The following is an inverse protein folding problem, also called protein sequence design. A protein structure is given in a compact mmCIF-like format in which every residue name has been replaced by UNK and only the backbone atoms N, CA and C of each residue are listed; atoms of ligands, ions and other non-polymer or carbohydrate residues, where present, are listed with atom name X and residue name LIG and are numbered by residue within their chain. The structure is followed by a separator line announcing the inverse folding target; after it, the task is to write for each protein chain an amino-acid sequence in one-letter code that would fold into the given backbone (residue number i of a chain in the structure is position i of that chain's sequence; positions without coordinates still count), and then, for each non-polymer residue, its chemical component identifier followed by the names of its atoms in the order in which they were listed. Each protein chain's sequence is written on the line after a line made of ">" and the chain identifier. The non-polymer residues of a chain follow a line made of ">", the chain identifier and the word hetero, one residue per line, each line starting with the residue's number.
data_IF_136690143682
#
_entry.id   IF_136690143682
#
_cell.length_a   1.000
_cell.length_b   1.000
_cell.length_c   1.000
_cell.angle_alpha   90.00
_cell.angle_beta   90.00
_cell.angle_gamma   90.00
#
_symmetry.space_group_name_H-M   'P 1'
#
loop_
_entity.id
_entity.type
_entity.pdbx_description
1 polymer ?
#
# COMPACT_ATOMS: atom_id res chain seq x y z
N UNK A 1 20.44 -3.66 -28.85
CA UNK A 1 18.87 -3.29 -29.21
C UNK A 1 18.14 -3.33 -27.80
N UNK A 2 17.01 -2.68 -28.14
CA UNK A 2 15.60 -2.75 -26.76
C UNK A 2 14.46 -3.73 -27.75
N UNK A 3 14.33 -4.53 -26.59
CA UNK A 3 13.19 -5.78 -27.06
C UNK A 3 14.03 -6.95 -27.49
N UNK A 4 15.30 -7.39 -27.60
CA UNK A 4 15.92 -8.93 -28.36
C UNK A 4 16.97 -9.02 -27.27
N UNK A 5 15.92 -9.73 -26.32
CA UNK A 5 17.35 -10.22 -24.74
C UNK A 5 16.71 -12.12 -25.02
N UNK A 6 18.50 -12.40 -24.72
CA UNK A 6 18.71 -13.74 -24.64
C UNK A 6 18.08 -14.42 -23.59
N UNK A 7 17.54 -15.59 -23.46
CA UNK A 7 17.28 -16.44 -22.14
C UNK A 7 18.05 -15.97 -21.01
N UNK A 8 19.08 -16.35 -20.91
CA UNK A 8 20.14 -15.86 -19.85
C UNK A 8 20.12 -14.61 -19.34
N UNK A 9 19.91 -13.88 -20.52
CA UNK A 9 19.69 -12.05 -19.73
C UNK A 9 18.31 -11.79 -19.22
N UNK A 10 17.43 -12.65 -19.97
CA UNK A 10 16.16 -12.53 -19.27
C UNK A 10 16.30 -13.37 -17.63
N UNK A 11 16.77 -14.09 -17.50
CA UNK A 11 17.02 -14.77 -16.02
C UNK A 11 17.69 -13.77 -15.00
N UNK A 12 18.75 -13.52 -15.28
CA UNK A 12 20.01 -12.08 -14.44
C UNK A 12 18.77 -11.14 -14.37
N UNK A 13 18.12 -10.73 -15.46
CA UNK A 13 16.95 -9.17 -14.86
C UNK A 13 15.84 -9.94 -14.11
N UNK A 14 15.18 -11.16 -14.03
CA UNK A 14 14.67 -11.51 -12.97
C UNK A 14 14.93 -11.60 -11.61
N UNK A 15 16.48 -12.00 -11.73
CA UNK A 15 16.96 -11.87 -10.25
C UNK A 15 17.07 -10.77 -9.83
N UNK A 16 17.60 -9.51 -10.96
CA UNK A 16 17.78 -8.44 -10.19
C UNK A 16 16.59 -7.86 -10.35
N UNK A 17 15.39 -7.86 -10.37
CA UNK A 17 14.08 -7.48 -10.95
C UNK A 17 13.55 -7.92 -9.12
N UNK A 18 13.94 -8.93 -8.83
CA UNK A 18 13.43 -9.29 -7.79
C UNK A 18 14.61 -8.21 -6.31
N UNK A 19 15.49 -7.53 -6.47
CA UNK A 19 15.93 -7.01 -5.86
C UNK A 19 15.41 -5.80 -5.54
N UNK A 20 14.95 -5.45 -6.90
CA UNK A 20 14.51 -4.02 -6.90
C UNK A 20 13.06 -4.00 -6.05
N UNK A 21 11.93 -5.10 -6.51
CA UNK A 21 10.98 -5.22 -5.61
C UNK A 21 11.01 -5.19 -4.77
N UNK A 22 12.15 -5.87 -3.84
CA UNK A 22 12.42 -5.78 -1.91
C UNK A 22 12.56 -4.45 -1.95
N UNK A 23 13.60 -4.51 -2.25
CA UNK A 23 14.29 -2.87 -2.31
C UNK A 23 12.65 -1.65 -2.32
N UNK A 24 11.59 -1.79 -3.27
CA UNK A 24 10.97 -1.38 -3.40
C UNK A 24 9.45 -1.04 -2.51
N UNK A 25 9.05 -2.90 -1.90
CA UNK A 25 7.95 -3.01 -1.20
C UNK A 25 8.57 -2.61 0.09
N UNK A 26 9.88 -2.49 0.62
CA UNK A 26 10.30 -2.34 1.83
C UNK A 26 9.91 -0.44 2.08
N UNK A 27 10.08 0.17 1.12
CA UNK A 27 10.07 1.60 1.06
C UNK A 27 8.32 1.58 1.13
N UNK A 28 7.77 0.90 0.42
CA UNK A 28 6.07 1.16 0.54
C UNK A 28 5.37 0.91 1.57
N UNK A 29 5.49 -0.21 2.75
CA UNK A 29 5.04 -0.53 3.98
C UNK A 29 6.19 0.50 4.89
N UNK A 30 7.25 1.14 4.89
CA UNK A 30 7.65 1.97 5.42
C UNK A 30 6.54 3.38 5.56
N UNK A 31 6.30 3.70 4.39
CA UNK A 31 5.61 5.29 4.12
C UNK A 31 4.20 5.04 4.30
N UNK A 32 3.56 3.63 4.29
CA UNK A 32 2.24 3.02 4.71
C UNK A 32 2.45 3.36 6.05
N UNK A 33 3.54 2.29 7.03
CA UNK A 33 3.11 3.02 8.30
C UNK A 33 3.11 4.34 8.87
N UNK A 34 3.87 4.94 8.66
CA UNK A 34 4.17 6.47 8.50
C UNK A 34 2.86 7.09 8.20
N UNK A 35 2.16 6.84 7.32
CA UNK A 35 1.15 7.40 7.13
C UNK A 35 -0.26 6.99 7.74
N UNK A 36 0.05 5.77 8.64
CA UNK A 36 -0.66 5.27 9.62
C UNK A 36 -0.62 6.02 11.13
N UNK A 37 0.38 5.82 10.89
CA UNK A 37 1.55 6.67 12.68
C UNK A 37 0.42 7.91 12.61
N UNK A 38 1.24 9.19 11.43
CA UNK A 38 0.16 10.33 10.91
C UNK A 38 -1.20 10.29 10.84
N UNK A 39 -1.88 9.23 10.85
CA UNK A 39 -3.54 9.37 10.88
C UNK A 39 -4.28 8.04 10.34
N UNK A 40 -4.19 7.58 11.84
CA UNK A 40 -4.94 6.30 12.15
C UNK A 40 -6.40 5.90 11.19
N UNK A 41 -6.76 4.78 10.36
CA UNK A 41 -7.72 4.40 10.28
C UNK A 41 -9.06 4.53 10.79
N UNK A 42 -10.02 5.29 10.64
CA UNK A 42 -11.14 5.54 11.27
C UNK A 42 -12.24 4.77 10.92
N UNK A 43 -13.33 4.03 11.93
CA UNK A 43 -14.65 3.52 11.57
C UNK A 43 -15.20 4.41 10.57
N UNK A 44 -16.18 3.90 10.15
CA UNK A 44 -16.52 4.87 9.29
C UNK A 44 -17.97 5.18 10.14
N UNK A 45 -18.50 6.65 9.82
CA UNK A 45 -19.39 7.14 11.07
C UNK A 45 -19.12 7.82 12.18
N UNK A 46 -17.75 7.31 12.90
CA UNK A 46 -17.50 7.84 14.11
C UNK A 46 -17.17 9.53 13.86
N UNK A 47 -17.91 10.07 15.18
CA UNK A 47 -17.92 11.40 15.75
C UNK A 47 -16.05 11.52 15.91
N UNK A 48 -15.51 12.77 16.05
CA UNK A 48 -14.32 13.08 15.83
C UNK A 48 -13.95 13.69 17.81
N UNK A 49 -13.35 12.78 18.20
CA UNK A 49 -13.24 12.78 19.67
C UNK A 49 -12.01 13.69 20.06
N UNK A 50 -10.86 13.94 18.81
CA UNK A 50 -9.86 14.53 19.00
C UNK A 50 -10.01 16.51 18.61
N UNK A 51 -11.22 16.85 19.33
CA UNK A 51 -11.52 18.33 19.15
C UNK A 51 -10.27 19.12 19.60
N UNK A 52 -9.39 19.05 20.12
CA UNK A 52 -8.20 20.18 20.44
C UNK A 52 -6.94 20.13 20.50
N UNK A 53 -6.14 19.29 19.26
CA UNK A 53 -5.16 19.71 19.15
C UNK A 53 -4.68 19.32 17.72
N UNK A 54 -5.68 19.48 16.63
CA UNK A 54 -5.44 18.90 15.25
C UNK A 54 -5.05 20.00 14.48
N UNK A 55 -3.85 20.25 14.11
CA UNK A 55 -3.65 21.47 13.12
C UNK A 55 -3.79 21.56 11.75
N UNK A 56 -4.08 20.41 11.42
CA UNK A 56 -4.49 20.18 10.12
C UNK A 56 -5.94 19.06 10.38
N UNK A 57 -6.57 19.28 9.07
CA UNK A 57 -7.35 18.07 8.80
C UNK A 57 -7.20 16.72 8.70
N UNK A 58 -7.51 15.21 8.58
CA UNK A 58 -7.06 14.24 8.34
C UNK A 58 -6.47 13.89 6.97
N UNK A 59 -7.12 14.81 5.96
CA UNK A 59 -6.84 14.77 4.87
C UNK A 59 -5.80 15.57 4.09
N UNK A 60 -5.70 16.97 5.20
CA UNK A 60 -4.52 17.78 4.48
C UNK A 60 -3.10 17.06 5.56
N UNK A 61 -3.06 16.22 6.40
CA UNK A 61 -1.85 15.92 6.86
C UNK A 61 -1.13 15.26 6.14
N UNK A 62 -2.20 14.00 5.72
CA UNK A 62 -1.39 12.93 4.39
C UNK A 62 -0.99 13.99 3.25
N UNK A 63 -1.66 14.72 2.75
CA UNK A 63 -2.08 15.42 1.66
C UNK A 63 -0.14 16.04 1.66
N UNK A 64 0.49 17.01 3.00
CA UNK A 64 1.34 17.42 3.07
C UNK A 64 2.51 16.30 3.50
N UNK A 65 2.07 15.10 3.71
CA UNK A 65 3.12 14.14 3.88
C UNK A 65 3.48 13.70 2.55
N UNK A 66 2.40 13.79 1.70
CA UNK A 66 2.56 12.85 0.29
C UNK A 66 3.22 13.81 -1.20
N UNK A 67 2.99 15.48 -0.68
CA UNK A 67 3.84 16.40 -1.50
C UNK A 67 5.22 16.47 -0.73
N UNK A 68 5.84 16.68 0.21
CA UNK A 68 7.02 16.18 1.06
C UNK A 68 7.70 15.29 1.27
N UNK A 69 7.34 13.90 0.62
CA UNK A 69 8.39 12.52 -0.02
C UNK A 69 8.28 12.92 -1.63
N UNK A 70 7.78 13.61 -1.93
CA UNK A 70 7.80 13.60 -3.34
C UNK A 70 6.81 12.17 -4.00
N UNK A 71 5.38 11.77 -3.38
CA UNK A 71 4.37 11.13 -3.85
C UNK A 71 2.97 11.95 -4.31
N UNK A 72 2.13 11.24 -4.58
CA UNK A 72 1.42 11.71 -5.57
C UNK A 72 -0.07 10.80 -3.42
N UNK A 73 -0.79 11.82 -3.65
CA UNK A 73 -1.60 11.84 -2.18
C UNK A 73 -1.97 10.32 -2.11
N UNK A 74 -2.85 10.17 -3.30
CA UNK A 74 -3.67 8.76 -3.83
C UNK A 74 -2.83 7.26 -3.44
N UNK A 75 -1.27 7.80 -3.93
CA UNK A 75 -0.48 6.62 -3.44
C UNK A 75 -0.30 6.30 -2.19
N UNK A 76 0.15 7.74 -1.01
CA UNK A 76 0.00 7.54 -0.31
C UNK A 76 -0.45 6.82 0.62
N UNK A 77 -2.22 7.22 0.36
CA UNK A 77 -3.71 7.07 0.70
C UNK A 77 -3.79 5.19 0.54
N UNK A 78 -3.26 4.76 -0.04
CA UNK A 78 -2.98 3.56 -0.92
C UNK A 78 -2.32 2.51 0.24
N UNK A 79 -1.07 3.53 0.43
CA UNK A 79 -0.08 2.65 1.14
C UNK A 79 -0.59 2.37 2.39
N UNK A 80 -1.42 3.52 3.11
CA UNK A 80 -1.77 3.87 4.48
C UNK A 80 -3.21 2.60 4.65
N UNK A 81 -3.71 2.47 3.87
CA UNK A 81 -5.06 1.84 3.33
C UNK A 81 -4.67 0.13 3.42
N UNK A 82 -3.35 -0.05 2.63
CA UNK A 82 -2.91 -1.88 2.98
C UNK A 82 -2.23 -2.01 4.00
N UNK A 83 -1.39 -0.93 4.47
CA UNK A 83 -1.00 -0.77 5.97
C UNK A 83 -1.61 -1.56 6.68
N UNK A 84 -2.97 -1.10 7.16
CA UNK A 84 -3.55 -1.17 8.11
C UNK A 84 -4.47 -2.56 8.04
N UNK A 85 -4.65 -3.40 6.80
CA UNK A 85 -4.82 -5.00 6.56
C UNK A 85 -3.83 -5.90 7.09
N UNK A 86 -2.60 -5.04 6.61
CA UNK A 86 -1.76 -6.11 6.95
C UNK A 86 -0.96 -6.17 7.89
N UNK A 87 -0.73 -6.38 8.92
CA UNK A 87 0.19 -6.54 10.04
C UNK A 87 1.73 -6.91 9.54
N UNK A 88 2.71 -6.47 10.26
CA UNK A 88 3.98 -6.21 10.12
C UNK A 88 4.62 -8.40 9.68
N UNK A 89 3.69 -8.69 10.33
CA UNK A 89 4.26 -10.32 10.62
C UNK A 89 3.30 -11.18 9.01
N UNK A 90 2.59 -10.41 8.53
CA UNK A 90 2.27 -10.97 7.05
C UNK A 90 2.53 -10.01 6.27
N UNK A 91 3.51 -9.53 5.99
CA UNK A 91 4.12 -8.62 5.15
C UNK A 91 5.20 -9.43 4.51
N UNK A 92 5.23 -9.85 3.27
CA UNK A 92 6.60 -10.12 2.64
C UNK A 92 6.95 -8.76 2.07
N UNK A 93 8.72 -9.27 1.76
CA UNK A 93 9.58 -8.19 1.57
C UNK A 93 9.77 -8.53 -0.32
N UNK A 94 9.45 -9.50 -1.06
CA UNK A 94 9.82 -9.44 -2.17
C UNK A 94 8.33 -9.49 -2.86
N UNK A 95 7.21 -8.98 -2.46
CA UNK A 95 5.86 -8.70 -2.94
C UNK A 95 5.56 -7.51 -2.89
N UNK A 96 5.35 -6.50 -4.14
CA UNK A 96 4.66 -5.40 -3.68
C UNK A 96 3.61 -5.03 -3.00
N UNK A 97 3.61 -3.69 -2.51
CA UNK A 97 2.01 -3.76 -1.99
C UNK A 97 0.73 -3.63 -2.60
N UNK A 98 1.01 -3.69 -4.31
CA UNK A 98 -0.25 -3.44 -5.47
C UNK A 98 -0.72 -5.12 -5.04
N UNK A 99 0.25 -6.21 -5.52
CA UNK A 99 -0.20 -7.40 -5.18
C UNK A 99 -1.39 -7.57 -3.40
N UNK A 100 -0.88 -7.11 -2.73
CA UNK A 100 -1.59 -7.04 -1.49
C UNK A 100 -3.20 -5.89 -1.18
N UNK A 101 -2.67 -4.92 -2.14
CA UNK A 101 -4.42 -4.15 -2.33
C UNK A 101 -4.92 -4.95 -3.34
N UNK A 102 -4.56 -5.72 -4.14
CA UNK A 102 -5.05 -6.32 -4.95
C UNK A 102 -6.39 -7.59 -4.26
N UNK A 103 -5.65 -8.16 -3.29
CA UNK A 103 -6.45 -8.97 -2.22
C UNK A 103 -7.25 -8.15 -0.88
N UNK A 104 -6.84 -7.53 -0.77
CA UNK A 104 -7.76 -6.26 0.00
C UNK A 104 -8.71 -6.38 -0.85
N UNK A 105 -9.19 -5.73 -1.57
CA UNK A 105 -10.02 -5.12 -2.59
C UNK A 105 -10.85 -6.41 -2.70
N UNK A 106 -10.54 -7.50 -2.88
CA UNK A 106 -11.15 -8.88 -3.24
C UNK A 106 -11.80 -9.41 -2.12
N UNK A 107 -10.93 -9.39 -0.68
CA UNK A 107 -11.56 -10.00 0.42
C UNK A 107 -12.49 -9.02 0.69
N UNK A 108 -13.17 -8.35 0.52
CA UNK A 108 -14.11 -6.74 1.04
C UNK A 108 -15.11 -6.67 0.18
N UNK A 109 -15.51 -7.35 -1.17
CA UNK A 109 -16.89 -7.01 -1.73
C UNK A 109 -18.06 -7.71 -0.69
N UNK A 110 -18.76 -7.06 -0.73
CA UNK A 110 -19.59 -7.79 0.17
C UNK A 110 -20.39 -8.84 -1.16
N UNK A 111 -20.65 -10.34 -0.43
CA UNK A 111 -20.80 -11.45 -1.39
C UNK A 111 -22.03 -10.95 -2.69
N UNK A 112 -21.17 -11.01 -3.50
CA UNK A 112 -22.18 -10.62 -4.28
C UNK A 112 -22.80 -12.33 -4.83
N UNK A 113 -24.02 -12.54 -4.93
CA UNK A 113 -24.48 -13.99 -4.36
C UNK A 113 -24.64 -14.44 -5.58
N UNK A 114 -23.31 -14.84 -6.36
CA UNK A 114 -23.27 -16.24 -7.29
C UNK A 114 -21.90 -16.75 -6.71
N UNK A 115 -22.14 -17.97 -6.83
CA UNK A 115 -21.41 -19.34 -7.69
C UNK A 115 -21.00 -19.98 -5.99
N UNK A 116 -21.90 -20.57 -5.58
CA UNK A 116 -21.62 -21.73 -4.83
C UNK A 116 -20.89 -23.27 -6.00
N UNK A 117 -19.64 -23.49 -5.90
CA UNK A 117 -19.51 -24.64 -6.35
C UNK A 117 -19.93 -26.38 -5.81
N UNK A 118 -20.52 -26.73 -6.66
CA UNK A 118 -20.79 -28.30 -6.80
C UNK A 118 -19.29 -29.33 -6.44
#
# INVERSE_FOLDING_TARGET
>A
MIGSVTRDRYDELVKQGRDWVATMSGAQWRLGDAALEIEPMRPYGGANPSGKDDLFTVSEAIRMFAEDVGLAYTTVRSYRWVSSRWPKERRRADVSQWAFDVDSRWAFRPALPYLSPM
#
